data_IF_327331989079
#
_entry.id   IF_327331989079
#
_cell.length_a   1.000
_cell.length_b   1.000
_cell.length_c   1.000
_cell.angle_alpha   90.00
_cell.angle_beta   90.00
_cell.angle_gamma   90.00
#
_symmetry.space_group_name_H-M   'P 1'
#
loop_
_entity.id
_entity.type
_entity.pdbx_description
1 polymer ?
#
# COMPACT_ATOMS: atom_id res chain seq x y z
N UNK A 1 10.41 20.90 -37.22
CA UNK A 1 8.46 20.97 -36.25
C UNK A 1 8.72 19.61 -35.65
N UNK A 2 9.21 19.94 -34.02
CA UNK A 2 9.52 19.16 -33.39
C UNK A 2 8.52 18.39 -32.81
N UNK A 3 7.76 16.91 -33.15
CA UNK A 3 7.10 16.69 -32.73
C UNK A 3 7.42 15.88 -31.25
N UNK A 4 7.39 16.59 -30.03
CA UNK A 4 7.43 16.07 -28.93
C UNK A 4 6.95 14.39 -28.48
N UNK A 5 7.61 13.35 -28.40
CA UNK A 5 6.89 11.59 -28.23
C UNK A 5 6.27 12.22 -26.83
N UNK A 6 4.53 11.84 -27.06
CA UNK A 6 3.68 11.63 -25.52
C UNK A 6 4.77 10.32 -24.71
N UNK A 7 4.76 10.63 -23.85
CA UNK A 7 5.54 9.86 -23.15
C UNK A 7 4.32 9.16 -22.69
N UNK A 8 3.91 7.91 -23.21
CA UNK A 8 2.28 7.00 -22.63
C UNK A 8 3.28 6.58 -21.30
N UNK A 9 2.87 7.36 -20.08
CA UNK A 9 3.02 7.32 -18.73
C UNK A 9 2.33 5.48 -18.59
N UNK A 10 3.28 4.58 -18.63
CA UNK A 10 2.93 3.53 -18.34
C UNK A 10 2.30 3.24 -16.92
N UNK A 11 0.67 3.43 -16.67
CA UNK A 11 0.07 3.31 -15.59
C UNK A 11 0.34 2.07 -14.65
N UNK A 12 0.97 2.32 -14.04
CA UNK A 12 2.03 1.32 -13.12
C UNK A 12 0.77 0.72 -11.91
N UNK A 13 0.33 -0.49 -12.21
CA UNK A 13 -0.07 -1.34 -11.32
C UNK A 13 0.06 -1.36 -10.18
N UNK A 14 1.24 -0.94 -9.47
CA UNK A 14 2.12 -0.37 -8.52
C UNK A 14 1.06 -0.52 -7.33
N UNK A 15 -0.19 0.57 -7.21
CA UNK A 15 -0.25 0.44 -6.38
C UNK A 15 -1.93 -0.41 -6.17
N UNK A 16 -2.53 -1.08 -7.40
CA UNK A 16 -3.24 -1.55 -6.85
C UNK A 16 -2.73 -3.42 -6.42
N UNK A 17 -1.32 -3.56 -6.94
CA UNK A 17 -0.79 -4.71 -6.73
C UNK A 17 -0.73 -5.00 -4.98
N UNK A 18 -0.10 -3.56 -4.50
CA UNK A 18 0.02 -3.32 -3.12
C UNK A 18 -1.01 -3.75 -2.38
N UNK A 19 -2.22 -2.84 -2.48
CA UNK A 19 -3.35 -3.39 -1.96
C UNK A 19 -4.29 -4.37 -1.68
N UNK A 20 -3.72 -5.18 -3.04
CA UNK A 20 -4.54 -6.68 -3.13
C UNK A 20 -3.70 -7.53 -2.13
N UNK A 21 -2.39 -7.81 -2.61
CA UNK A 21 -1.42 -8.24 -2.31
C UNK A 21 -1.34 -8.50 -0.22
N UNK A 22 -1.18 -7.13 0.18
CA UNK A 22 -1.02 -6.91 1.99
C UNK A 22 -2.39 -6.90 2.42
N UNK A 23 -3.15 -7.74 3.37
CA UNK A 23 -4.05 -7.46 4.35
C UNK A 23 -3.81 -6.42 5.40
N UNK A 24 -4.80 -5.95 6.03
CA UNK A 24 -4.88 -5.11 6.96
C UNK A 24 -4.06 -5.07 8.19
N UNK A 25 -3.81 -6.51 8.74
CA UNK A 25 -3.22 -7.52 9.55
C UNK A 25 -1.65 -6.89 9.44
N UNK A 26 -1.15 -7.21 8.09
CA UNK A 26 -0.06 -7.59 7.58
C UNK A 26 0.45 -5.67 7.41
N UNK A 27 -0.30 -4.88 6.76
CA UNK A 27 0.19 -3.41 7.08
C UNK A 27 0.51 -2.77 8.41
N UNK A 28 -0.32 -3.58 9.37
CA UNK A 28 -0.14 -2.82 10.95
C UNK A 28 1.29 -3.62 11.30
N UNK A 29 1.19 -4.74 11.08
CA UNK A 29 2.36 -5.91 11.21
C UNK A 29 3.80 -4.78 10.44
N UNK A 30 3.50 -4.51 9.47
CA UNK A 30 4.78 -3.99 8.51
C UNK A 30 5.11 -2.10 9.45
N UNK A 31 4.44 -1.83 9.59
CA UNK A 31 4.53 -0.52 10.14
C UNK A 31 4.79 -0.91 11.75
N UNK A 32 4.58 -1.46 13.16
CA UNK A 32 5.53 -1.64 13.66
C UNK A 32 6.65 -2.47 14.45
N UNK A 33 7.03 -3.13 12.79
CA UNK A 33 8.38 -3.72 12.62
C UNK A 33 8.98 -2.81 12.14
N UNK A 34 8.16 -1.82 11.27
CA UNK A 34 9.49 -0.42 10.86
C UNK A 34 9.57 0.32 12.28
N UNK A 35 8.32 0.74 13.06
CA UNK A 35 8.97 1.13 14.47
C UNK A 35 10.24 0.92 15.72
N UNK A 36 10.71 -0.58 15.27
CA UNK A 36 11.46 -1.43 15.54
C UNK A 36 12.97 -1.35 14.77
N UNK A 37 12.84 -0.33 13.92
CA UNK A 37 14.10 -0.56 13.28
C UNK A 37 14.28 -1.60 12.00
N UNK A 38 13.64 -2.12 11.53
CA UNK A 38 13.56 -3.40 10.36
C UNK A 38 13.85 -3.20 9.52
N UNK A 39 14.99 -3.25 8.42
CA UNK A 39 15.17 -3.08 7.50
C UNK A 39 14.42 -3.22 6.21
N UNK A 40 14.05 -2.81 5.70
CA UNK A 40 12.97 -2.58 4.30
C UNK A 40 13.59 -3.80 3.57
N UNK A 41 14.66 -3.93 3.21
CA UNK A 41 15.37 -5.45 2.43
C UNK A 41 14.46 -6.89 3.10
N UNK A 42 14.71 -6.69 4.46
CA UNK A 42 13.68 -8.01 5.24
C UNK A 42 12.64 -7.97 4.99
N UNK A 43 11.88 -7.41 5.07
CA UNK A 43 10.54 -6.82 5.39
C UNK A 43 10.03 -6.69 3.64
N UNK A 44 10.88 -6.42 3.24
CA UNK A 44 10.62 -6.96 1.62
C UNK A 44 10.67 -8.42 1.26
N UNK A 45 11.40 -8.84 1.81
CA UNK A 45 11.45 -10.45 1.12
C UNK A 45 10.69 -11.28 2.04
N UNK A 46 10.47 -11.01 3.57
CA UNK A 46 9.34 -11.82 4.05
C UNK A 46 7.84 -11.48 3.34
N UNK A 47 7.53 -10.28 3.40
CA UNK A 47 6.23 -9.90 2.56
C UNK A 47 5.92 -10.09 1.30
N UNK A 48 7.06 -10.86 0.27
CA UNK A 48 7.04 -10.65 -0.97
C UNK A 48 6.61 -9.64 -1.88
N UNK A 49 7.04 -8.06 -1.10
CA UNK A 49 6.44 -6.58 -1.71
C UNK A 49 7.68 -6.07 -1.74
N UNK A 50 7.38 -5.65 -3.22
CA UNK A 50 8.93 -4.55 -3.29
C UNK A 50 8.69 -3.29 -2.60
N UNK A 51 10.63 -3.31 -1.93
CA UNK A 51 10.89 -2.12 -1.19
C UNK A 51 10.51 -0.84 -1.48
N UNK A 52 9.93 -0.46 -2.71
CA UNK A 52 9.51 0.75 -2.68
C UNK A 52 7.96 0.87 -2.39
N UNK A 53 7.30 -0.35 -2.41
CA UNK A 53 6.02 -0.48 -1.93
C UNK A 53 5.89 -0.12 -0.47
N UNK A 54 6.44 -0.76 0.25
CA UNK A 54 6.51 -0.82 1.39
C UNK A 54 7.33 1.26 2.02
N UNK A 55 8.12 1.74 1.33
CA UNK A 55 8.50 2.88 1.62
C UNK A 55 7.23 3.61 1.04
N UNK A 56 6.49 3.72 0.17
CA UNK A 56 5.34 4.14 -0.10
C UNK A 56 4.63 4.13 1.02
N UNK A 57 4.00 2.83 1.38
CA UNK A 57 2.90 2.55 2.46
C UNK A 57 3.09 3.40 3.70
N UNK A 58 4.58 3.38 3.87
CA UNK A 58 4.54 3.82 5.35
C UNK A 58 4.87 5.61 5.43
N UNK A 59 5.18 6.09 4.41
CA UNK A 59 4.53 7.57 3.72
C UNK A 59 2.89 7.70 3.79
N UNK A 60 2.00 7.12 3.74
CA UNK A 60 0.45 6.96 3.85
C UNK A 60 0.68 7.02 4.94
N UNK A 61 0.74 5.98 5.62
CA UNK A 61 0.95 5.71 7.25
C UNK A 61 1.05 6.88 8.11
N UNK A 62 2.57 7.56 7.67
CA UNK A 62 3.10 8.66 8.50
C UNK A 62 2.06 10.30 8.05
N UNK A 63 1.29 10.18 6.66
CA UNK A 63 0.61 11.11 6.66
C UNK A 63 -0.64 11.49 7.04
N UNK A 64 -1.30 10.10 7.52
CA UNK A 64 -3.24 9.83 7.68
C UNK A 64 -3.29 8.90 8.58
N UNK A 65 -2.11 8.70 9.25
CA UNK A 65 -2.34 7.66 10.38
C UNK A 65 -2.68 6.15 9.58
N UNK A 66 -2.95 5.56 11.45
CA UNK A 66 -3.51 4.21 10.97
C UNK A 66 -4.72 3.90 10.73
N UNK A 67 -5.39 5.56 10.57
CA UNK A 67 -7.09 4.95 10.57
C UNK A 67 -7.39 5.08 9.00
N UNK A 68 -6.02 5.54 8.21
CA UNK A 68 -6.71 4.92 6.84
C UNK A 68 -6.87 3.63 6.36
N UNK A 69 -5.57 3.14 7.24
CA UNK A 69 -5.76 1.38 7.00
C UNK A 69 -7.05 1.00 6.95
N UNK A 70 -7.62 1.20 8.39
CA UNK A 70 -8.97 0.92 8.84
C UNK A 70 -10.10 1.10 7.78
N UNK A 71 -10.24 2.51 7.04
CA UNK A 71 -10.55 2.60 5.93
C UNK A 71 -10.81 2.14 5.20
N UNK A 72 -9.24 1.24 4.60
CA UNK A 72 -9.04 0.63 3.75
C UNK A 72 -10.07 -0.96 3.42
N UNK A 73 -10.15 -1.09 4.99
CA UNK A 73 -10.89 -2.61 4.58
C UNK A 73 -12.51 -2.22 3.99
N UNK A 74 -12.32 -2.62 2.61
CA UNK A 74 -13.65 -2.83 1.37
C UNK A 74 -14.99 -2.79 2.65
N UNK A 75 -15.35 -2.07 3.05
CA UNK A 75 -17.14 -1.93 3.35
C UNK A 75 -17.49 -2.73 2.45
N UNK A 76 -17.48 -4.08 1.82
CA UNK A 76 -18.50 -4.46 0.87
C UNK A 76 -19.39 -5.05 1.31
N UNK A 77 -20.09 -4.10 0.79
CA UNK A 77 -21.47 -4.06 2.10
C UNK A 77 -21.75 -4.36 3.15
N UNK A 78 -22.18 -3.48 4.21
CA UNK A 78 -22.92 -4.20 5.29
C UNK A 78 -23.86 -4.30 5.14
N UNK A 79 -24.03 -5.81 5.15
CA UNK A 79 -25.53 -6.92 4.85
C UNK A 79 -26.63 -5.58 5.45
N UNK A 80 -26.78 -4.53 6.62
CA UNK A 80 -27.52 -4.87 7.19
C UNK A 80 -28.67 -3.66 6.34
N UNK A 81 -28.35 -3.10 5.01
CA UNK A 81 -29.65 -2.14 4.72
C UNK A 81 -29.50 -2.79 3.03
N UNK A 82 -29.51 -3.74 2.91
CA UNK A 82 -30.99 -4.66 2.56
C UNK A 82 -31.96 -4.93 3.18
N UNK A 83 -32.86 -4.21 3.58
CA UNK A 83 -34.52 -4.19 3.88
C UNK A 83 -35.73 -4.53 2.58
#
# INVERSE_FOLDING_TARGET
>A
MNCTPKIRQKKSNFWGVFIMKLTYDDKVQIYELRKQGQKFKQLSNRFGVNASGLKYMLKLIDRYEIEIIKKWKNRHYFPKLKQ
#
